data_IF_990164511457
#
_entry.id   IF_990164511457
#
_cell.length_a   1.000
_cell.length_b   1.000
_cell.length_c   1.000
_cell.angle_alpha   90.00
_cell.angle_beta   90.00
_cell.angle_gamma   90.00
#
_symmetry.space_group_name_H-M   'P 1'
#
loop_
_entity.id
_entity.type
_entity.pdbx_description
1 polymer ?
#
# COMPACT_ATOMS: atom_id res chain seq x y z
N UNK A 1 0.46 78.24 -13.47
CA UNK A 1 -0.18 76.95 -12.67
C UNK A 1 -0.03 76.37 -11.30
N UNK A 2 -0.28 76.78 -10.34
CA UNK A 2 0.25 76.03 -9.08
C UNK A 2 0.49 74.28 -8.97
N UNK A 3 -0.49 73.50 -9.70
CA UNK A 3 -0.01 72.22 -9.82
C UNK A 3 1.18 71.32 -10.62
N UNK A 4 1.13 72.85 -11.83
CA UNK A 4 2.28 72.57 -12.68
C UNK A 4 3.66 72.90 -12.40
N UNK A 5 3.71 73.62 -11.43
CA UNK A 5 4.87 73.89 -10.06
C UNK A 5 4.84 72.88 -9.49
N UNK A 6 4.36 72.55 -8.80
CA UNK A 6 4.19 70.97 -7.87
C UNK A 6 4.93 69.69 -8.75
N UNK A 7 4.31 69.94 -9.96
CA UNK A 7 4.70 68.61 -10.81
C UNK A 7 6.40 69.06 -10.93
N UNK A 8 6.45 70.31 -11.82
CA UNK A 8 8.07 70.85 -11.94
C UNK A 8 8.93 70.26 -10.89
N UNK A 9 8.55 70.58 -9.54
CA UNK A 9 9.83 70.45 -8.45
C UNK A 9 9.32 68.97 -8.27
N UNK A 10 8.47 67.76 -8.76
CA UNK A 10 8.68 66.47 -8.26
C UNK A 10 9.76 65.56 -9.44
N UNK A 11 9.75 66.53 -11.06
CA UNK A 11 10.61 65.55 -11.91
C UNK A 11 11.41 66.61 -12.51
N UNK A 12 11.93 67.46 -12.05
CA UNK A 12 13.52 68.11 -11.79
C UNK A 12 13.25 68.81 -13.38
N UNK A 13 12.00 69.01 -14.45
CA UNK A 13 11.63 69.43 -15.69
C UNK A 13 10.40 70.25 -15.01
N UNK A 14 10.75 71.63 -16.30
CA UNK A 14 9.68 72.31 -16.81
C UNK A 14 8.32 71.72 -17.25
N UNK A 15 7.30 71.53 -16.22
CA UNK A 15 5.82 71.24 -16.82
C UNK A 15 5.00 71.71 -17.16
N UNK A 16 4.27 71.80 -17.97
CA UNK A 16 3.26 72.64 -19.04
C UNK A 16 2.63 71.34 -19.09
N UNK A 17 0.72 71.05 -18.87
CA UNK A 17 -0.17 70.47 -18.77
C UNK A 17 -0.81 71.31 -19.88
N UNK A 18 -0.70 72.49 -19.54
CA UNK A 18 -1.99 72.81 -20.59
C UNK A 18 -1.67 74.47 -21.60
N UNK A 19 -2.25 74.48 -22.79
CA UNK A 19 -1.74 75.22 -23.91
C UNK A 19 -2.70 75.81 -23.48
N UNK A 20 -1.55 77.73 -23.57
CA UNK A 20 -1.73 78.60 -23.65
C UNK A 20 -2.87 80.10 -24.25
N UNK A 21 -2.72 79.33 -25.45
CA UNK A 21 -3.74 80.14 -26.68
C UNK A 21 -5.13 79.60 -26.63
N UNK A 22 -5.50 79.06 -25.63
CA UNK A 22 -7.33 79.32 -25.70
C UNK A 22 -7.65 79.29 -23.97
N UNK A 23 -8.65 80.08 -23.65
CA UNK A 23 -8.97 79.51 -22.23
C UNK A 23 -10.07 78.91 -22.20
N UNK A 24 -10.27 78.30 -23.62
CA UNK A 24 -11.67 76.94 -23.20
C UNK A 24 -11.67 76.25 -24.68
N UNK A 25 -11.66 75.11 -24.58
CA UNK A 25 -11.48 73.98 -23.70
C UNK A 25 -10.26 74.04 -23.67
N UNK A 26 -9.69 73.53 -22.13
CA UNK A 26 -8.29 73.37 -21.62
C UNK A 26 -7.66 71.87 -22.27
N UNK A 27 -7.01 72.25 -23.60
CA UNK A 27 -6.57 70.69 -23.94
C UNK A 27 -5.33 70.58 -22.79
N UNK A 28 -4.75 69.02 -22.33
CA UNK A 28 -3.87 68.71 -22.22
C UNK A 28 -2.57 68.29 -23.33
N UNK A 29 -1.70 68.77 -22.74
CA UNK A 29 -0.54 68.42 -23.95
C UNK A 29 -0.24 66.98 -24.02
N UNK A 30 -0.55 66.41 -25.09
CA UNK A 30 -0.44 64.94 -24.69
C UNK A 30 0.76 64.59 -24.88
N UNK A 31 2.22 65.09 -24.93
CA UNK A 31 3.01 64.68 -25.51
C UNK A 31 3.96 64.78 -23.78
N UNK A 32 3.23 65.69 -23.30
CA UNK A 32 4.32 66.45 -21.91
C UNK A 32 3.16 65.48 -20.31
N UNK A 33 2.40 64.80 -21.01
CA UNK A 33 1.74 64.45 -19.94
C UNK A 33 2.29 62.52 -20.17
N UNK A 34 2.49 62.04 -21.36
CA UNK A 34 3.49 61.04 -21.70
C UNK A 34 4.69 60.85 -21.14
N UNK A 35 5.04 62.53 -21.07
CA UNK A 35 6.77 62.35 -20.40
C UNK A 35 6.97 62.00 -19.24
N UNK A 36 5.69 62.96 -18.45
CA UNK A 36 5.34 63.07 -17.22
C UNK A 36 5.02 61.67 -16.25
N UNK A 37 4.55 61.17 -16.69
CA UNK A 37 4.25 59.71 -16.68
C UNK A 37 4.75 58.66 -17.06
N UNK A 38 5.91 59.00 -17.95
CA UNK A 38 7.04 57.71 -17.91
C UNK A 38 8.11 58.60 -16.99
N UNK A 39 8.12 59.41 -16.55
CA UNK A 39 9.43 60.08 -15.06
C UNK A 39 8.61 59.34 -14.24
N UNK A 40 7.61 59.71 -13.58
CA UNK A 40 6.75 59.26 -12.56
C UNK A 40 6.69 57.84 -12.37
N UNK A 41 6.54 56.66 -13.60
CA UNK A 41 6.89 55.92 -13.62
C UNK A 41 8.16 54.88 -13.30
N UNK A 42 8.98 55.61 -13.56
CA UNK A 42 10.49 55.42 -13.45
C UNK A 42 10.98 55.78 -11.63
N UNK A 43 10.40 56.95 -11.84
CA UNK A 43 11.10 57.51 -9.98
C UNK A 43 10.20 56.45 -8.78
N UNK A 44 8.97 56.09 -9.37
CA UNK A 44 7.99 55.40 -8.78
C UNK A 44 8.99 53.52 -8.65
N UNK A 45 9.30 53.42 -10.12
CA UNK A 45 10.15 51.44 -9.48
C UNK A 45 11.21 51.74 -9.24
N UNK A 46 12.26 53.07 -9.00
CA UNK A 46 13.28 53.10 -8.00
C UNK A 46 12.78 53.18 -6.67
N UNK A 47 11.52 53.96 -5.92
CA UNK A 47 11.61 53.55 -5.18
C UNK A 47 11.39 52.49 -4.97
N UNK A 48 10.11 52.09 -5.44
CA UNK A 48 9.65 50.55 -5.19
C UNK A 48 11.13 49.12 -4.91
N UNK A 49 11.92 49.68 -6.08
CA UNK A 49 13.25 48.96 -5.86
C UNK A 49 13.97 49.33 -4.75
N UNK A 50 14.12 50.15 -4.13
CA UNK A 50 15.01 50.17 -2.57
C UNK A 50 14.50 50.33 -1.43
N UNK A 51 12.91 50.47 -1.24
CA UNK A 51 11.81 49.91 -0.38
C UNK A 51 11.96 48.03 -0.50
N UNK A 52 11.78 47.70 -1.63
CA UNK A 52 11.77 46.04 -1.86
C UNK A 52 13.30 45.36 -1.17
N UNK A 53 14.10 46.29 -1.69
CA UNK A 53 15.60 46.14 -1.49
C UNK A 53 15.58 45.79 0.16
N UNK A 54 15.68 47.32 0.34
CA UNK A 54 14.99 47.03 2.50
C UNK A 54 14.60 46.36 3.28
N UNK A 55 13.27 45.67 2.42
CA UNK A 55 12.44 44.55 3.28
C UNK A 55 13.53 43.57 3.17
N UNK A 56 14.12 42.87 1.93
CA UNK A 56 14.63 42.12 1.75
C UNK A 56 16.08 41.47 2.32
N UNK A 57 16.73 42.92 2.48
CA UNK A 57 17.92 42.68 3.87
C UNK A 57 17.46 42.32 5.13
N UNK A 58 16.66 42.85 5.26
CA UNK A 58 15.79 42.59 6.80
C UNK A 58 15.43 41.08 7.11
N UNK A 59 14.52 40.63 5.93
CA UNK A 59 13.87 39.28 5.63
C UNK A 59 15.12 38.33 5.96
N UNK A 60 16.01 38.48 4.68
CA UNK A 60 17.11 37.44 4.41
C UNK A 60 17.69 36.64 5.50
N UNK A 61 18.33 37.85 6.45
CA UNK A 61 18.90 36.36 7.56
C UNK A 61 17.84 35.78 8.26
N UNK A 62 16.64 35.91 8.43
CA UNK A 62 15.69 35.08 9.09
C UNK A 62 15.08 33.91 8.04
N UNK A 63 15.74 34.03 6.75
CA UNK A 63 15.12 32.64 5.78
C UNK A 63 16.01 31.36 6.96
N UNK A 64 17.04 31.47 7.35
CA UNK A 64 17.44 30.31 7.49
C UNK A 64 16.66 30.10 8.46
N UNK A 65 16.45 30.42 9.68
CA UNK A 65 16.05 30.20 10.80
C UNK A 65 14.60 30.12 10.67
N UNK A 66 13.38 30.53 9.68
CA UNK A 66 12.62 29.86 8.86
C UNK A 66 12.30 28.40 8.68
N UNK A 67 13.59 28.28 7.58
CA UNK A 67 13.52 27.05 7.13
C UNK A 67 13.80 25.92 7.97
N UNK A 68 15.01 26.12 9.26
CA UNK A 68 15.03 25.30 10.69
C UNK A 68 13.47 24.86 11.41
N UNK A 69 12.96 25.96 11.62
CA UNK A 69 11.51 25.66 12.24
C UNK A 69 10.89 25.53 11.28
N UNK A 70 10.82 24.90 10.01
CA UNK A 70 9.50 24.70 9.14
C UNK A 70 10.13 23.17 9.32
N UNK A 71 11.30 22.68 9.34
CA UNK A 71 11.88 21.21 9.25
C UNK A 71 11.24 20.66 10.83
N UNK A 72 11.31 21.64 11.78
CA UNK A 72 10.44 21.28 13.06
C UNK A 72 9.91 20.92 13.02
N UNK A 73 8.39 21.57 12.23
CA UNK A 73 7.16 21.24 12.58
C UNK A 73 7.28 20.30 11.63
N UNK A 74 7.37 19.77 10.40
CA UNK A 74 6.98 18.59 9.63
C UNK A 74 7.47 17.50 10.49
N UNK A 75 8.84 17.42 11.28
CA UNK A 75 9.15 16.49 12.06
C UNK A 75 8.40 15.92 12.96
N UNK A 76 7.44 17.32 14.00
CA UNK A 76 6.82 17.02 14.71
C UNK A 76 5.47 16.62 14.20
N UNK A 77 4.91 17.04 13.21
CA UNK A 77 3.54 16.50 12.36
C UNK A 77 3.48 15.31 11.96
N UNK A 78 5.27 14.70 11.24
CA UNK A 78 5.13 13.29 11.11
C UNK A 78 4.99 12.30 12.19
N UNK A 79 5.83 13.19 13.18
CA UNK A 79 5.93 12.21 15.06
C UNK A 79 4.38 12.05 15.02
N UNK A 80 3.51 12.91 15.03
CA UNK A 80 2.15 13.00 15.29
C UNK A 80 1.50 12.14 14.95
N UNK A 81 1.20 11.76 13.19
CA UNK A 81 0.78 11.34 12.45
C UNK A 81 1.49 9.82 12.29
N UNK A 82 2.58 9.37 12.92
CA UNK A 82 2.88 8.00 13.31
C UNK A 82 2.10 7.52 14.94
N UNK A 83 2.27 8.38 15.73
CA UNK A 83 1.42 7.89 17.00
C UNK A 83 0.17 7.54 16.72
N UNK A 84 -0.59 8.32 15.95
CA UNK A 84 -1.86 8.49 15.81
C UNK A 84 -1.98 7.21 15.30
N UNK A 85 -1.59 6.59 13.63
CA UNK A 85 -1.66 5.85 12.94
C UNK A 85 -1.31 4.18 14.18
N UNK A 86 -0.41 4.49 14.83
CA UNK A 86 0.11 3.19 15.44
C UNK A 86 -0.48 3.04 16.74
N UNK A 87 -1.39 3.81 17.38
CA UNK A 87 -2.60 3.40 18.70
C UNK A 87 -2.69 2.24 18.79
N UNK A 88 -2.34 1.73 20.02
CA UNK A 88 -2.89 -0.07 19.68
C UNK A 88 -2.03 -0.98 19.04
N UNK A 89 -1.17 -0.44 18.77
CA UNK A 89 0.07 -1.47 18.09
C UNK A 89 0.95 -1.45 18.91
N UNK A 90 1.56 -2.88 18.54
CA UNK A 90 3.10 -2.95 19.55
C UNK A 90 4.26 -3.70 19.10
N UNK A 91 5.51 -3.28 19.69
CA UNK A 91 6.59 -3.43 19.04
C UNK A 91 6.73 -5.14 18.62
N UNK A 92 7.57 -5.10 17.93
CA UNK A 92 8.05 -6.87 17.80
C UNK A 92 8.94 -7.14 18.35
N UNK A 93 8.94 -8.27 18.98
CA UNK A 93 10.44 -8.42 19.41
C UNK A 93 10.90 -9.25 18.17
N UNK A 94 12.65 -8.66 18.16
CA UNK A 94 13.20 -9.16 17.44
C UNK A 94 13.67 -10.32 17.52
N UNK A 95 13.88 -11.30 17.15
CA UNK A 95 14.01 -13.36 17.11
C UNK A 95 14.75 -13.98 16.00
N UNK A 96 15.42 -15.15 16.53
CA UNK A 96 16.05 -15.81 14.99
C UNK A 96 14.75 -16.84 14.82
N UNK A 97 14.77 -17.60 14.07
CA UNK A 97 14.02 -18.65 13.73
C UNK A 97 12.67 -18.67 12.72
N UNK A 98 12.27 -17.11 12.28
CA UNK A 98 10.99 -17.36 11.70
C UNK A 98 10.08 -16.05 12.19
N UNK A 99 8.84 -15.99 11.80
CA UNK A 99 7.89 -14.75 11.87
C UNK A 99 6.57 -15.58 12.96
N UNK A 100 5.74 -15.02 13.72
CA UNK A 100 4.60 -15.10 14.34
C UNK A 100 3.92 -13.64 14.79
N UNK A 101 2.81 -14.08 15.08
CA UNK A 101 1.97 -12.78 15.60
C UNK A 101 0.71 -13.68 16.17
N UNK A 102 0.08 -12.78 17.08
CA UNK A 102 -1.00 -12.90 17.65
C UNK A 102 -1.88 -11.77 17.60
N UNK A 103 -3.32 -12.11 17.02
CA UNK A 103 -4.57 -11.20 16.73
C UNK A 103 -3.82 -10.02 16.26
N UNK A 104 -3.15 -10.18 14.84
CA UNK A 104 -2.95 -9.82 13.75
C UNK A 104 -4.13 -8.67 13.09
N UNK A 105 -3.81 -7.68 13.02
CA UNK A 105 -5.14 -6.93 12.17
C UNK A 105 -5.15 -6.10 11.05
N UNK A 106 -5.70 -6.77 9.59
CA UNK A 106 -5.30 -6.01 8.28
C UNK A 106 -5.63 -4.35 8.69
N UNK A 107 -3.93 -3.96 8.10
CA UNK A 107 -4.58 -2.35 8.56
C UNK A 107 -5.53 -1.45 7.48
N UNK A 108 -5.56 -2.29 5.87
CA UNK A 108 -6.63 -1.54 5.04
C UNK A 108 -8.58 -2.32 5.07
N UNK A 109 -8.16 -3.14 5.85
CA UNK A 109 -9.89 -3.44 5.91
C UNK A 109 -10.40 -3.06 7.47
N UNK A 110 -11.42 -2.21 6.71
CA UNK A 110 -12.64 -2.07 7.81
C UNK A 110 -13.05 -3.23 8.77
N UNK A 111 -12.60 -2.92 10.65
CA UNK A 111 -12.68 -4.11 11.12
C UNK A 111 -12.55 -5.44 10.73
N UNK A 112 -11.00 -5.53 10.74
CA UNK A 112 -10.94 -6.39 10.01
C UNK A 112 -10.67 -7.92 11.31
N UNK A 113 -11.43 -9.14 11.01
CA UNK A 113 -11.16 -10.33 12.22
C UNK A 113 -9.59 -10.32 12.37
N UNK A 114 -9.32 -10.13 13.66
CA UNK A 114 -7.76 -10.50 14.10
C UNK A 114 -7.44 -11.79 13.52
N UNK A 115 -6.12 -12.42 13.40
CA UNK A 115 -5.88 -13.80 12.94
C UNK A 115 -4.51 -13.81 13.86
N UNK A 116 -4.38 -15.08 13.83
CA UNK A 116 -2.94 -15.54 14.58
C UNK A 116 -2.28 -16.12 13.27
N UNK A 117 -0.90 -16.10 13.44
CA UNK A 117 -0.25 -16.71 12.38
C UNK A 117 1.48 -17.04 12.58
N UNK A 118 1.82 -17.91 12.21
CA UNK A 118 3.58 -18.56 12.29
C UNK A 118 4.39 -19.01 11.31
N UNK A 119 5.15 -18.46 11.03
CA UNK A 119 6.20 -19.28 9.88
C UNK A 119 7.73 -19.44 10.45
N UNK A 120 8.02 -20.52 10.14
CA UNK A 120 9.07 -20.95 11.23
C UNK A 120 9.22 -21.21 12.38
N UNK A 121 10.14 -21.70 13.16
CA UNK A 121 10.45 -21.85 14.65
C UNK A 121 10.76 -20.86 15.19
N UNK A 122 9.82 -20.05 15.99
CA UNK A 122 9.89 -19.20 17.18
C UNK A 122 9.63 -19.87 18.40
N UNK A 123 9.23 -18.99 19.68
CA UNK A 123 8.93 -18.90 20.76
C UNK A 123 7.62 -18.96 20.57
N UNK A 124 6.63 -18.97 19.77
CA UNK A 124 5.52 -18.75 19.52
C UNK A 124 5.30 -20.18 18.96
N UNK A 125 4.90 -21.22 19.29
CA UNK A 125 3.35 -22.41 19.07
C UNK A 125 2.81 -21.87 18.77
N UNK A 126 1.61 -22.97 17.98
CA UNK A 126 0.00 -23.74 17.86
C UNK A 126 0.20 -24.89 17.58
N UNK A 127 -0.82 -25.27 18.01
CA UNK A 127 -0.91 -26.79 17.50
C UNK A 127 -1.06 -26.80 16.14
N UNK A 128 -0.48 -28.02 15.75
CA UNK A 128 -0.50 -28.34 14.30
C UNK A 128 0.77 -27.54 13.69
N UNK A 129 1.43 -26.83 14.23
CA UNK A 129 3.28 -26.17 14.28
C UNK A 129 4.36 -27.19 14.34
N UNK A 130 5.23 -27.21 13.48
CA UNK A 130 6.49 -27.97 13.99
C UNK A 130 7.94 -27.28 13.82
N UNK A 131 7.63 -25.54 13.07
CA UNK A 131 8.33 -24.94 12.79
C UNK A 131 9.09 -24.87 11.31
N UNK A 132 8.10 -25.20 10.37
CA UNK A 132 8.56 -25.32 9.10
C UNK A 132 7.99 -24.10 8.69
N UNK A 133 9.01 -24.04 7.63
CA UNK A 133 9.65 -22.48 6.72
C UNK A 133 8.72 -22.72 5.26
N UNK A 134 8.11 -23.97 4.60
CA UNK A 134 7.37 -23.84 3.16
C UNK A 134 5.65 -24.37 4.10
N UNK A 135 5.05 -23.51 3.78
CA UNK A 135 3.59 -23.52 4.20
C UNK A 135 2.56 -23.34 2.63
N UNK A 136 1.64 -23.80 2.94
CA UNK A 136 0.65 -23.80 1.58
C UNK A 136 -0.85 -23.50 2.38
N UNK A 137 -1.41 -22.78 2.04
CA UNK A 137 -2.51 -21.33 2.65
C UNK A 137 -3.65 -21.72 1.78
N UNK A 138 -4.74 -22.66 2.33
CA UNK A 138 -5.80 -23.58 1.16
C UNK A 138 -7.10 -23.55 1.89
N UNK A 139 -8.26 -23.39 1.10
CA UNK A 139 -9.68 -23.00 1.83
C UNK A 139 -10.12 -22.14 0.38
N UNK A 140 -11.65 -21.78 0.95
CA UNK A 140 -12.23 -20.88 0.09
C UNK A 140 -11.77 -19.82 -0.40
N UNK A 141 -12.15 -19.33 -1.61
CA UNK A 141 -11.43 -18.16 -2.41
C UNK A 141 -12.37 -16.85 -1.88
N UNK A 142 -13.17 -16.83 -0.87
CA UNK A 142 -13.14 -15.04 -0.01
C UNK A 142 -12.44 -15.34 1.37
N UNK A 143 -12.20 -16.52 1.52
CA UNK A 143 -11.60 -16.84 3.04
C UNK A 143 -10.39 -15.78 3.47
N UNK A 144 -9.81 -14.53 2.67
CA UNK A 144 -8.74 -14.11 3.12
C UNK A 144 -7.53 -14.43 2.93
N UNK A 145 -7.47 -15.72 2.45
CA UNK A 145 -5.87 -16.23 2.14
C UNK A 145 -4.92 -14.61 1.82
N UNK A 146 -5.42 -14.33 0.17
CA UNK A 146 -4.79 -12.72 0.01
C UNK A 146 -4.81 -11.91 1.58
N UNK A 147 -5.69 -11.66 1.86
CA UNK A 147 -5.41 -10.69 2.84
C UNK A 147 -4.52 -11.01 4.49
N UNK A 148 -4.26 -12.38 4.33
CA UNK A 148 -3.71 -13.02 5.36
C UNK A 148 -1.82 -12.74 4.78
N UNK A 149 -1.70 -12.70 3.89
CA UNK A 149 -0.30 -12.81 2.81
C UNK A 149 0.50 -11.63 3.15
N UNK A 150 -1.27 -10.28 2.60
CA UNK A 150 -0.99 -9.31 2.91
C UNK A 150 -0.62 -8.63 4.32
N UNK A 151 -1.75 -9.19 5.54
CA UNK A 151 -1.15 -9.14 6.63
C UNK A 151 0.40 -9.09 7.14
N UNK A 152 0.77 -10.24 6.37
CA UNK A 152 2.23 -10.92 7.18
C UNK A 152 3.50 -9.94 6.58
N UNK A 153 2.97 -9.56 5.35
CA UNK A 153 3.92 -8.36 4.54
C UNK A 153 3.86 -6.92 5.40
N UNK A 154 3.15 -6.69 5.81
CA UNK A 154 2.87 -4.97 6.51
C UNK A 154 3.48 -5.10 7.94
N UNK A 155 3.27 -6.18 8.96
CA UNK A 155 4.00 -6.85 9.85
C UNK A 155 5.49 -6.83 9.72
N UNK A 156 5.44 -7.38 8.66
CA UNK A 156 7.08 -7.28 8.39
C UNK A 156 7.98 -5.95 8.05
N UNK A 157 7.15 -5.41 7.35
CA UNK A 157 7.71 -3.99 6.92
C UNK A 157 7.23 -3.67 8.01
N UNK A 158 6.47 -2.92 8.64
CA UNK A 158 6.20 -2.01 9.83
C UNK A 158 7.53 -2.50 10.61
N UNK A 159 7.95 -3.70 10.73
CA UNK A 159 9.05 -4.12 12.13
C UNK A 159 10.11 -3.49 11.30
N UNK A 160 10.85 -3.86 9.86
CA UNK A 160 12.05 -3.10 9.26
C UNK A 160 12.23 -2.21 9.26
N UNK A 161 10.88 -1.20 9.12
CA UNK A 161 10.79 0.13 9.53
C UNK A 161 11.26 0.74 10.92
N UNK A 162 10.91 -0.44 12.06
CA UNK A 162 11.47 0.00 13.29
C UNK A 162 10.14 0.78 13.85
N UNK A 163 8.62 0.38 13.07
CA UNK A 163 7.24 0.73 14.00
C UNK A 163 7.13 -0.16 14.35
N UNK A 164 6.32 0.23 15.55
CA UNK A 164 5.10 -0.85 15.98
C UNK A 164 4.15 -1.76 14.96
N UNK A 165 4.00 -2.76 15.18
CA UNK A 165 2.98 -3.85 14.31
C UNK A 165 1.47 -3.61 14.49
N UNK A 166 0.63 -3.85 13.89
CA UNK A 166 -1.06 -4.25 14.19
C UNK A 166 -1.32 -5.62 14.39
N UNK A 167 -0.46 -5.92 15.86
CA UNK A 167 -0.77 -6.71 16.57
C UNK A 167 -0.82 -6.98 17.86
N UNK A 168 -1.13 -8.14 18.83
CA UNK A 168 -1.36 -8.21 19.80
C UNK A 168 0.39 -8.32 21.06
N UNK A 169 0.73 -9.48 20.03
CA UNK A 169 1.94 -9.91 19.93
C UNK A 169 2.64 -10.07 18.87
N UNK A 170 4.41 -9.80 18.70
CA UNK A 170 4.75 -9.87 17.30
C UNK A 170 6.27 -10.22 17.31
N UNK A 171 6.82 -11.78 16.58
CA UNK A 171 7.97 -12.12 16.89
C UNK A 171 8.40 -12.28 14.88
N UNK A 172 9.70 -11.12 14.96
CA UNK A 172 9.62 -11.04 13.61
C UNK A 172 11.06 -11.24 13.97
N UNK A 173 12.16 -12.10 12.41
CA UNK A 173 13.27 -12.23 12.68
C UNK A 173 13.71 -11.21 11.26
N UNK A 174 14.78 -10.24 11.63
CA UNK A 174 15.31 -9.49 10.65
C UNK A 174 15.43 -10.12 9.29
N UNK A 175 15.18 -9.66 8.06
CA UNK A 175 15.35 -10.20 6.57
C UNK A 175 15.87 -9.86 5.65
N UNK A 176 16.72 -9.95 5.24
CA UNK A 176 17.14 -8.99 4.02
C UNK A 176 16.59 -9.05 2.65
N UNK A 177 15.76 -9.53 2.21
CA UNK A 177 14.25 -9.44 1.13
C UNK A 177 13.29 -9.75 1.61
N UNK A 178 12.27 -9.35 1.39
CA UNK A 178 10.64 -9.84 1.34
C UNK A 178 10.15 -9.70 -0.59
N UNK A 179 10.00 -11.10 -0.79
CA UNK A 179 8.97 -10.80 -2.39
C UNK A 179 7.47 -11.45 -1.92
N UNK A 180 6.92 -10.80 -2.83
CA UNK A 180 5.35 -10.86 -3.20
C UNK A 180 5.20 -10.79 -4.15
N UNK A 181 4.68 -12.40 -4.87
CA UNK A 181 4.19 -12.29 -6.12
C UNK A 181 2.70 -12.43 -6.00
N UNK A 182 1.84 -11.79 -6.43
CA UNK A 182 0.44 -11.54 -6.91
C UNK A 182 0.10 -11.51 -8.39
N UNK A 183 -1.06 -12.36 -8.22
CA UNK A 183 -1.57 -12.52 -9.69
C UNK A 183 -2.02 -10.87 -10.04
N UNK A 184 -1.92 -10.57 -11.25
CA UNK A 184 -2.78 -9.41 -11.60
C UNK A 184 -3.58 -9.87 -12.37
N UNK A 185 -4.52 -9.14 -12.59
CA UNK A 185 -5.98 -9.91 -13.03
C UNK A 185 -6.42 -8.96 -14.33
N UNK A 186 -5.61 -8.32 -14.84
CA UNK A 186 -5.27 -8.31 -16.10
C UNK A 186 -4.19 -9.13 -17.55
N UNK A 187 -3.61 -9.96 -16.35
CA UNK A 187 -2.88 -11.12 -17.76
C UNK A 187 -3.17 -12.25 -17.41
N UNK A 188 -3.87 -12.54 -18.14
CA UNK A 188 -4.60 -13.92 -18.96
C UNK A 188 -3.40 -14.56 -19.66
N UNK A 189 -2.22 -15.54 -19.71
CA UNK A 189 -2.15 -15.95 -20.62
C UNK A 189 -0.27 -16.45 -20.40
N UNK A 190 0.42 -17.49 -21.09
CA UNK A 190 1.26 -18.01 -20.98
C UNK A 190 2.23 -17.22 -20.32
N UNK A 191 2.70 -15.96 -21.27
CA UNK A 191 3.53 -15.02 -20.51
C UNK A 191 3.59 -14.10 -19.49
N UNK A 192 2.35 -14.41 -18.69
CA UNK A 192 2.22 -13.53 -17.03
C UNK A 192 3.00 -15.18 -16.01
N UNK A 193 2.42 -16.69 -16.55
CA UNK A 193 3.07 -17.52 -15.74
C UNK A 193 4.61 -17.13 -16.31
N UNK A 194 5.18 -17.97 -17.30
CA UNK A 194 6.60 -17.38 -17.11
C UNK A 194 7.21 -16.00 -16.77
N UNK A 195 6.89 -14.95 -16.66
CA UNK A 195 7.07 -13.68 -15.85
C UNK A 195 7.20 -14.00 -13.90
N UNK A 196 5.95 -14.64 -13.96
CA UNK A 196 5.84 -15.29 -12.52
C UNK A 196 7.38 -16.18 -12.02
N UNK A 197 7.22 -17.34 -13.05
CA UNK A 197 7.97 -18.53 -12.30
C UNK A 197 9.86 -17.84 -12.59
N UNK A 198 9.77 -16.59 -13.82
CA UNK A 198 11.09 -16.35 -13.69
C UNK A 198 11.57 -15.29 -12.35
N UNK A 199 10.16 -14.73 -12.03
CA UNK A 199 10.51 -14.14 -10.48
C UNK A 199 10.38 -14.84 -9.18
N UNK A 200 10.07 -15.73 -9.40
CA UNK A 200 10.33 -17.02 -8.50
C UNK A 200 12.02 -17.49 -8.61
N UNK A 201 12.05 -18.50 -9.74
CA UNK A 201 13.25 -18.50 -9.56
C UNK A 201 14.53 -17.54 -9.57
N UNK A 202 14.43 -15.82 -9.71
CA UNK A 202 15.48 -15.06 -9.46
C UNK A 202 15.44 -14.92 -8.02
N UNK A 203 14.14 -15.04 -7.31
CA UNK A 203 14.47 -14.79 -5.63
C UNK A 203 14.97 -16.38 -5.10
N UNK A 204 15.44 -17.35 -5.65
CA UNK A 204 15.93 -18.30 -5.50
C UNK A 204 17.55 -17.86 -5.49
N UNK A 205 17.98 -17.47 -6.32
CA UNK A 205 19.22 -17.02 -6.86
C UNK A 205 20.43 -16.64 -5.77
N UNK A 206 19.63 -15.38 -5.35
CA UNK A 206 20.53 -14.88 -4.01
C UNK A 206 20.28 -15.50 -2.95
N UNK A 207 21.33 -15.44 -2.09
CA UNK A 207 21.55 -15.84 -1.06
C UNK A 207 20.64 -14.89 0.24
N UNK A 208 20.85 -14.85 1.50
CA UNK A 208 20.13 -14.07 2.50
C UNK A 208 19.19 -14.63 3.00
N UNK A 209 18.26 -13.82 4.15
CA UNK A 209 16.97 -14.48 4.82
C UNK A 209 15.99 -13.71 3.97
N UNK A 210 15.28 -14.99 3.73
CA UNK A 210 14.17 -14.13 2.67
C UNK A 210 12.70 -14.65 3.46
N UNK A 211 11.68 -14.03 2.53
CA UNK A 211 10.41 -14.53 2.80
C UNK A 211 9.59 -14.16 1.65
N UNK A 212 9.26 -15.09 1.06
CA UNK A 212 8.84 -15.29 -0.30
C UNK A 212 6.75 -15.45 0.01
N UNK A 213 6.35 -14.44 -0.87
CA UNK A 213 4.88 -14.56 -0.08
C UNK A 213 4.30 -15.70 -1.80
N UNK A 214 3.54 -15.80 -1.91
CA UNK A 214 2.91 -16.21 -3.73
C UNK A 214 1.00 -16.55 -3.47
N UNK A 215 0.65 -15.63 -4.37
CA UNK A 215 -0.61 -15.87 -4.16
C UNK A 215 -1.05 -16.29 -5.45
N UNK A 216 -1.85 -17.49 -5.42
CA UNK A 216 -2.48 -18.38 -6.88
C UNK A 216 -2.09 -18.28 -8.22
N UNK A 217 -0.39 -19.14 -7.58
CA UNK A 217 0.16 -19.05 -8.74
C UNK A 217 0.15 -19.98 -9.94
N UNK A 218 -1.13 -21.23 -9.76
CA UNK A 218 -1.07 -22.25 -10.37
C UNK A 218 -2.35 -22.10 -11.69
N UNK A 219 -2.83 -20.76 -11.78
CA UNK A 219 -4.04 -20.24 -12.53
C UNK A 219 -3.95 -20.19 -13.90
N UNK A 220 -2.80 -20.47 -13.88
CA UNK A 220 -2.34 -20.03 -15.62
C UNK A 220 -1.77 -21.44 -16.01
N UNK A 221 -1.33 -22.41 -15.64
CA UNK A 221 -0.94 -23.58 -16.21
C UNK A 221 -2.00 -24.75 -16.10
N UNK A 222 -1.60 -26.02 -16.92
CA UNK A 222 -2.25 -27.63 -16.04
C UNK A 222 -2.07 -27.90 -14.76
N UNK A 223 -3.14 -28.23 -14.09
CA UNK A 223 -2.61 -28.53 -12.52
C UNK A 223 -1.27 -29.60 -12.38
N UNK A 224 -1.42 -30.16 -13.27
CA UNK A 224 -0.45 -31.68 -13.17
C UNK A 224 1.09 -31.12 -13.23
N UNK A 225 0.80 -29.95 -14.25
CA UNK A 225 2.69 -29.71 -14.54
C UNK A 225 3.02 -28.11 -13.52
N UNK A 226 1.68 -27.90 -13.16
CA UNK A 226 2.22 -26.66 -11.95
C UNK A 226 2.10 -27.36 -10.65
N UNK A 227 1.94 -28.38 -10.13
CA UNK A 227 2.78 -29.31 -8.86
C UNK A 227 3.91 -29.42 -9.04
N UNK A 228 4.46 -30.21 -10.55
CA UNK A 228 5.65 -30.16 -10.61
C UNK A 228 6.36 -29.06 -10.55
N UNK A 229 6.44 -28.17 -10.94
CA UNK A 229 6.64 -26.77 -11.21
C UNK A 229 7.25 -26.10 -9.83
N UNK A 230 5.83 -25.86 -9.12
CA UNK A 230 6.31 -25.32 -7.75
C UNK A 230 6.53 -25.76 -7.27
N UNK A 231 6.28 -27.47 -6.90
CA UNK A 231 6.94 -28.30 -5.78
C UNK A 231 8.52 -28.46 -5.97
N UNK A 232 9.19 -28.32 -7.15
CA UNK A 232 10.79 -28.61 -7.17
C UNK A 232 10.88 -27.36 -6.86
N UNK A 233 10.44 -25.76 -6.92
CA UNK A 233 10.92 -24.20 -6.41
C UNK A 233 10.19 -24.49 -5.35
N UNK A 234 9.63 -25.37 -4.53
CA UNK A 234 9.24 -25.45 -2.73
C UNK A 234 10.72 -26.31 -2.37
N UNK A 235 11.25 -26.86 -3.08
CA UNK A 235 12.25 -27.83 -2.95
C UNK A 235 13.47 -27.52 -2.36
N UNK A 236 13.63 -26.20 -3.36
CA UNK A 236 15.32 -25.34 -3.55
C UNK A 236 14.71 -24.83 -2.67
N UNK A 237 13.85 -23.75 -2.44
CA UNK A 237 13.55 -22.88 -1.52
C UNK A 237 13.68 -23.29 0.31
N UNK A 238 13.24 -24.84 0.11
CA UNK A 238 13.53 -25.22 2.05
C UNK A 238 15.04 -25.91 2.00
N UNK A 239 15.41 -26.18 0.84
CA UNK A 239 16.83 -26.53 1.13
C UNK A 239 17.80 -25.61 1.37
N UNK A 240 17.51 -24.30 0.87
CA UNK A 240 18.00 -22.96 0.76
C UNK A 240 18.15 -22.27 2.26
N UNK A 241 16.35 -22.85 3.40
CA UNK A 241 16.26 -22.55 4.48
C UNK A 241 15.23 -21.50 4.29
N UNK A 242 15.10 -21.02 3.16
CA UNK A 242 13.76 -19.57 3.00
C UNK A 242 12.60 -19.92 3.66
N UNK A 243 11.99 -19.07 4.06
CA UNK A 243 10.56 -19.10 4.69
C UNK A 243 9.71 -18.25 3.11
N UNK A 244 8.53 -19.29 3.08
CA UNK A 244 7.83 -19.33 1.64
C UNK A 244 6.07 -19.30 2.01
N UNK A 245 5.43 -18.83 1.84
CA UNK A 245 4.01 -18.99 2.29
C UNK A 245 3.46 -18.47 0.46
N UNK A 246 2.20 -19.91 0.44
CA UNK A 246 1.95 -20.05 -1.18
C UNK A 246 0.37 -20.36 -0.43
N UNK A 247 -0.13 -19.29 -1.67
CA UNK A 247 -2.04 -20.01 -1.88
C UNK A 247 -2.12 -20.84 -2.53
N UNK A 248 -2.56 -21.30 -2.60
CA UNK A 248 -2.86 -22.40 -3.96
C UNK A 248 -3.96 -23.70 -3.67
N UNK A 249 -4.65 -23.60 -4.79
CA UNK A 249 -5.84 -24.83 -5.20
C UNK A 249 -5.22 -26.33 -4.91
N UNK A 250 -3.82 -26.33 -5.62
CA UNK A 250 -3.37 -27.56 -5.72
C UNK A 250 -2.52 -28.14 -4.27
N UNK A 251 -2.87 -27.43 -3.05
CA UNK A 251 -2.47 -28.69 -1.64
C UNK A 251 -2.67 -29.76 -1.49
N UNK A 252 -3.19 -30.71 -2.10
CA UNK A 252 -3.64 -31.55 -1.71
C UNK A 252 -2.56 -32.48 -2.30
N UNK A 253 -1.68 -31.54 -3.53
CA UNK A 253 -0.88 -32.97 -4.87
C UNK A 253 0.20 -32.16 -4.00
N UNK A 254 0.14 -31.02 -3.74
CA UNK A 254 2.02 -30.43 -3.36
C UNK A 254 2.16 -31.26 -1.60
N UNK A 255 1.50 -31.30 -1.05
CA UNK A 255 1.26 -32.28 0.22
C UNK A 255 2.02 -33.56 -0.51
N UNK A 256 2.16 -34.73 -1.06
CA UNK A 256 2.35 -35.80 -1.40
C UNK A 256 3.52 -35.70 -2.06
N UNK A 257 4.01 -34.27 -2.21
CA UNK A 257 5.47 -34.58 -2.86
C UNK A 257 6.52 -33.65 -2.11
N UNK A 258 5.87 -32.94 -0.77
CA UNK A 258 6.22 -31.45 -0.19
C UNK A 258 6.48 -31.74 1.80
N UNK A 259 6.75 -33.46 1.60
CA UNK A 259 6.34 -33.94 3.11
C UNK A 259 7.26 -32.77 4.71
N UNK A 260 7.69 -31.76 4.15
CA UNK A 260 8.13 -30.83 4.94
C UNK A 260 7.17 -29.96 5.26
N UNK A 261 6.75 -29.55 4.20
CA UNK A 261 5.79 -28.49 4.10
C UNK A 261 4.28 -28.27 4.97
N UNK A 262 4.19 -27.91 5.67
CA UNK A 262 2.91 -27.43 6.12
C UNK A 262 1.79 -26.82 5.50
N UNK A 263 0.92 -27.60 5.29
CA UNK A 263 -0.60 -26.99 5.00
C UNK A 263 -1.66 -26.68 5.97
N UNK A 264 -2.01 -25.23 5.56
CA UNK A 264 -2.95 -24.20 6.49
C UNK A 264 -4.27 -24.36 6.10
N UNK A 265 -5.33 -24.46 6.32
CA UNK A 265 -6.63 -24.32 6.13
C UNK A 265 -7.50 -23.00 6.55
N UNK A 266 -7.81 -22.37 5.82
CA UNK A 266 -9.25 -21.22 5.90
C UNK A 266 -10.36 -22.37 5.45
N UNK A 267 -11.11 -22.00 6.60
CA UNK A 267 -12.64 -22.98 6.22
C UNK A 267 -13.73 -21.72 6.19
N UNK A 268 -14.76 -22.20 5.07
CA UNK A 268 -15.88 -21.92 5.33
C UNK A 268 -16.97 -22.67 6.59
N UNK A 269 -17.85 -21.80 7.62
CA UNK A 269 -18.61 -22.24 8.23
C UNK A 269 -19.78 -22.97 7.91
N UNK A 270 -20.38 -21.65 7.14
CA UNK A 270 -21.71 -22.24 6.17
C UNK A 270 -22.45 -20.97 5.49
N UNK A 271 -23.32 -20.59 5.49
CA UNK A 271 -24.31 -19.44 5.24
C UNK A 271 -24.95 -18.82 6.16
N UNK A 272 -24.37 -17.27 5.78
CA UNK A 272 -25.47 -16.51 7.29
C UNK A 272 -27.10 -16.64 6.93
N UNK A 273 -27.80 -15.74 7.27
CA UNK A 273 -29.69 -15.39 7.14
C UNK A 273 -29.68 -14.70 5.81
N UNK A 274 -28.54 -13.81 5.32
CA UNK A 274 -27.86 -13.54 4.14
C UNK A 274 -28.15 -14.02 3.32
N UNK A 275 -27.30 -15.51 2.78
CA UNK A 275 -26.88 -16.12 2.12
C UNK A 275 -25.53 -15.75 2.25
N UNK A 276 -24.40 -15.00 2.70
CA UNK A 276 -23.54 -14.76 2.75
C UNK A 276 -22.46 -15.71 3.27
N UNK A 277 -21.46 -16.41 2.88
CA UNK A 277 -20.40 -17.02 3.43
C UNK A 277 -19.65 -16.57 4.91
N UNK A 278 -19.90 -17.38 5.83
CA UNK A 278 -19.90 -17.37 7.00
C UNK A 278 -18.07 -17.68 6.92
N UNK A 279 -16.95 -17.36 7.16
CA UNK A 279 -15.98 -17.59 6.85
C UNK A 279 -14.94 -17.45 8.10
N UNK A 280 -14.28 -18.35 8.95
CA UNK A 280 -13.18 -18.04 9.95
C UNK A 280 -12.37 -17.71 9.45
N UNK A 281 -11.69 -16.66 9.49
CA UNK A 281 -10.28 -16.09 8.88
C UNK A 281 -8.85 -16.67 9.33
N UNK A 282 -9.18 -17.05 10.65
CA UNK A 282 -8.09 -18.09 11.14
C UNK A 282 -8.08 -18.77 10.56
N UNK A 283 -6.40 -19.32 10.06
CA UNK A 283 -6.02 -20.71 9.76
C UNK A 283 -5.69 -21.66 10.61
N UNK A 284 -6.22 -22.74 10.31
CA UNK A 284 -6.28 -24.15 10.99
C UNK A 284 -4.92 -24.58 10.25
N UNK A 285 -4.35 -24.57 11.74
CA UNK A 285 -2.75 -25.68 11.03
C UNK A 285 -2.14 -26.68 11.03
N UNK A 286 -2.13 -26.92 9.86
CA UNK A 286 -1.59 -28.72 9.97
C UNK A 286 -3.05 -29.15 9.28
N UNK A 287 -4.12 -28.58 8.53
CA UNK A 287 -5.22 -28.81 8.15
C UNK A 287 -5.48 -28.31 6.55
N UNK A 288 -5.55 -29.54 5.76
CA UNK A 288 -6.09 -29.00 4.54
C UNK A 288 -7.72 -28.02 4.43
N UNK A 289 -7.78 -27.23 4.05
CA UNK A 289 -8.79 -25.65 4.06
C UNK A 289 -9.78 -26.71 2.71
N UNK A 290 -11.01 -26.83 3.32
CA UNK A 290 -11.82 -27.03 2.04
C UNK A 290 -12.16 -26.27 1.26
N UNK A 291 -12.64 -26.16 0.11
CA UNK A 291 -13.04 -25.30 -1.17
C UNK A 291 -14.67 -25.31 -0.98
N UNK A 292 -15.23 -24.72 -1.18
CA UNK A 292 -16.41 -24.60 -1.15
C UNK A 292 -17.36 -24.12 -2.28
N UNK A 293 -17.33 -24.51 -3.26
CA UNK A 293 -18.13 -24.61 -4.18
C UNK A 293 -19.36 -25.14 -4.12
N UNK A 294 -19.74 -26.10 -3.22
CA UNK A 294 -21.13 -26.17 -2.64
C UNK A 294 -22.01 -25.48 -2.08
N UNK A 295 -21.24 -24.98 -1.14
CA UNK A 295 -21.67 -23.68 -0.64
C UNK A 295 -22.19 -22.78 -1.16
N UNK A 296 -21.44 -22.38 -2.43
CA UNK A 296 -21.60 -21.39 -3.44
C UNK A 296 -22.96 -21.91 -4.10
N UNK A 297 -23.42 -22.77 -4.64
CA UNK A 297 -24.18 -23.62 -5.45
C UNK A 297 -25.42 -23.93 -4.77
N UNK A 298 -25.55 -24.26 -3.13
CA UNK A 298 -26.77 -23.65 -2.11
C UNK A 298 -26.73 -22.15 -2.17
N UNK A 299 -25.62 -21.28 -2.18
CA UNK A 299 -26.14 -19.93 -1.95
C UNK A 299 -27.79 -19.21 -3.42
N UNK A 300 -26.93 -20.13 -4.51
CA UNK A 300 -27.43 -19.85 -5.92
C UNK A 300 -28.77 -20.20 -5.81
N UNK A 301 -29.21 -21.32 -5.20
CA UNK A 301 -30.56 -22.05 -5.44
C UNK A 301 -31.66 -21.64 -4.36
N UNK A 302 -30.98 -20.71 -3.22
CA UNK A 302 -31.83 -20.14 -2.48
C UNK A 302 -32.04 -19.15 -2.67
N UNK A 303 -31.12 -17.98 -3.78
CA UNK A 303 -31.65 -16.90 -4.39
C UNK A 303 -32.33 -17.00 -5.49
N UNK A 304 -32.05 -17.95 -6.70
CA UNK A 304 -33.09 -17.92 -7.39
C UNK A 304 -34.57 -18.69 -7.70
N UNK A 305 -34.83 -18.40 -8.35
CA UNK A 305 -36.97 -18.96 -8.45
C UNK A 305 -36.52 -19.32 -10.04
N UNK A 306 -37.70 -20.72 -9.69
CA UNK A 306 -38.25 -20.81 -11.33
C UNK A 306 -37.35 -21.82 -11.90
N UNK A 307 -37.18 -21.71 -13.66
CA UNK A 307 -36.05 -23.00 -13.86
C UNK A 307 -34.33 -23.08 -13.42
N UNK A 308 -34.21 -21.47 -12.58
CA UNK A 308 -33.18 -21.78 -12.73
C UNK A 308 -32.61 -22.61 -11.02
N UNK A 309 -33.41 -22.28 -10.03
CA UNK A 309 -33.77 -23.16 -9.02
C UNK A 309 -33.61 -24.64 -9.20
N UNK A 310 -34.06 -25.20 -10.39
CA UNK A 310 -34.28 -26.69 -10.36
C UNK A 310 -32.47 -27.14 -11.06
N UNK A 311 -32.22 -26.01 -12.38
CA UNK A 311 -30.85 -26.39 -12.57
C UNK A 311 -29.79 -26.32 -11.01
N UNK A 312 -30.03 -25.32 -9.96
CA UNK A 312 -29.11 -25.44 -8.67
C UNK A 312 -29.73 -26.45 -8.15
N UNK A 313 -30.72 -27.40 -8.07
CA UNK A 313 -30.81 -28.72 -7.03
C UNK A 313 -30.47 -29.77 -7.85
N UNK A 314 -30.34 -29.62 -8.93
CA UNK A 314 -29.90 -30.33 -10.11
C UNK A 314 -28.04 -30.14 -9.35
N UNK A 315 -27.35 -29.36 -10.14
CA UNK A 315 -26.19 -29.73 -9.41
C UNK A 315 -25.85 -30.24 -7.86
N UNK A 316 -26.85 -29.29 -7.27
CA UNK A 316 -26.45 -29.85 -5.55
C UNK A 316 -26.88 -31.21 -5.23
N UNK A 317 -27.23 -32.13 -6.39
CA UNK A 317 -26.92 -33.53 -5.54
C UNK A 317 -26.30 -33.95 -6.55
N UNK A 318 -25.28 -33.11 -7.57
CA UNK A 318 -24.10 -34.14 -8.01
C UNK A 318 -23.21 -34.21 -6.57
N UNK A 319 -23.04 -32.99 -5.65
CA UNK A 319 -22.39 -32.97 -4.81
C UNK A 319 -22.56 -33.94 -3.90
N UNK A 320 -23.62 -34.85 -4.12
CA UNK A 320 -24.35 -35.57 -2.68
C UNK A 320 -24.32 -37.29 -2.98
N UNK A 321 -23.53 -37.32 -4.29
CA UNK A 321 -23.59 -38.74 -4.89
C UNK A 321 -22.36 -38.56 -4.83
#
# INVERSE_FOLDING_TARGET
NESEKKLSEMVEFAVELCSREDLYPVEVAAEQSELLRHELEKELKVELYLKSREILEKVRPLLPKLKEELKRAYELEFLRAVKEFTEGFTFPEIVEGGIAFINGRHLFIERPQPVSYVVGNVKLTFDGTNGEKVLILTGANSGGKTSLLELISQIIILAHMGFPVNAENAYVEPLDELFFFRRKRSSYGAGAFETALRGFARSLVREGKKLILIDEFEAITEPGAAVKIIGELLKIAHEKGFYVVIVSHLGEDLMKILPFARVDGIEAKGLDEHLNLIVDRQPKFGVLGKSTPELIVQRLYHKKRGKEKEIFERVLGAFRS
#
